data_IF_319575512631
#
_entry.id   IF_319575512631
#
_cell.length_a   1.000
_cell.length_b   1.000
_cell.length_c   1.000
_cell.angle_alpha   90.00
_cell.angle_beta   90.00
_cell.angle_gamma   90.00
#
_symmetry.space_group_name_H-M   'P 1'
#
loop_
_entity.id
_entity.type
_entity.pdbx_description
1 polymer ?
#
# COMPACT_ATOMS: atom_id res chain seq x y z
N UNK A 1 -3.34 5.16 3.63
CA UNK A 1 -4.58 5.34 3.14
C UNK A 1 -5.60 4.46 3.67
N UNK A 2 -7.22 4.78 3.77
CA UNK A 2 -7.97 3.32 4.05
C UNK A 2 -8.43 2.50 2.58
N UNK A 3 -8.87 1.66 3.09
CA UNK A 3 -9.28 0.65 1.75
C UNK A 3 -10.58 1.14 1.06
N UNK A 4 -11.48 1.90 1.44
CA UNK A 4 -12.73 3.04 1.32
C UNK A 4 -11.82 4.12 0.03
N UNK A 5 -10.52 4.51 0.26
CA UNK A 5 -9.86 5.17 -0.37
C UNK A 5 -8.99 4.70 -1.67
N UNK A 6 -8.71 3.57 -1.28
CA UNK A 6 -7.94 2.90 -2.35
C UNK A 6 -9.01 2.60 -3.39
N UNK A 7 -10.11 1.83 -3.02
CA UNK A 7 -11.65 1.62 -4.22
C UNK A 7 -12.03 2.76 -4.87
N UNK A 8 -11.85 4.44 -4.23
CA UNK A 8 -11.93 5.40 -4.76
C UNK A 8 -11.13 6.43 -5.90
N UNK A 9 -9.80 5.46 -5.50
CA UNK A 9 -8.60 5.77 -6.22
C UNK A 9 -8.52 4.99 -7.56
N UNK A 10 -8.97 3.57 -7.37
CA UNK A 10 -9.22 2.67 -8.43
C UNK A 10 -10.19 3.08 -9.42
N UNK A 11 -11.82 3.52 -9.15
CA UNK A 11 -12.85 4.02 -9.63
C UNK A 11 -12.36 5.39 -10.70
N UNK A 12 -11.67 6.18 -9.80
CA UNK A 12 -11.65 7.15 -10.69
C UNK A 12 -10.20 7.43 -11.55
N UNK A 13 -9.68 6.27 -11.74
CA UNK A 13 -8.51 6.01 -12.80
C UNK A 13 -7.25 6.24 -11.87
N UNK A 14 -6.75 7.02 -10.71
CA UNK A 14 -5.57 7.16 -10.47
C UNK A 14 -4.86 5.72 -9.81
N UNK A 15 -5.34 4.82 -9.45
CA UNK A 15 -4.85 3.65 -9.29
C UNK A 15 -5.12 2.64 -11.03
N UNK A 16 -4.04 2.52 -11.45
CA UNK A 16 -3.48 1.74 -12.92
C UNK A 16 -2.97 0.96 -12.75
N UNK A 17 -3.08 -0.19 -14.07
CA UNK A 17 -2.49 -1.21 -14.64
C UNK A 17 -2.21 -1.74 -13.80
N UNK A 18 -0.91 -2.21 -13.91
CA UNK A 18 -0.29 -3.65 -12.80
C UNK A 18 -0.54 -2.63 -11.13
N UNK A 19 -1.12 -1.57 -10.62
CA UNK A 19 -1.02 -1.49 -9.75
C UNK A 19 -2.37 -1.52 -9.17
N UNK A 20 -3.47 -1.93 -10.13
CA UNK A 20 -4.58 -2.30 -9.62
C UNK A 20 -4.63 -3.63 -8.64
N UNK A 21 -3.69 -4.69 -9.23
CA UNK A 21 -3.42 -6.00 -8.61
C UNK A 21 -2.63 -5.74 -7.41
N UNK A 22 -1.63 -5.07 -7.00
CA UNK A 22 -1.31 -5.06 -6.47
C UNK A 22 -2.01 -4.53 -4.60
N UNK A 23 -2.69 -3.39 -5.36
CA UNK A 23 -3.59 -2.63 -4.18
C UNK A 23 -4.80 -4.07 -4.11
N UNK A 24 -5.23 -4.62 -4.71
CA UNK A 24 -6.65 -5.39 -4.79
C UNK A 24 -5.88 -6.71 -3.60
N UNK A 25 -4.67 -7.17 -3.93
CA UNK A 25 -3.61 -7.72 -2.83
C UNK A 25 -3.98 -7.54 -1.81
N UNK A 26 -3.44 -6.34 -1.17
CA UNK A 26 -3.50 -5.59 -0.21
C UNK A 26 -4.68 -5.74 0.79
N UNK A 27 -5.88 -4.88 -0.11
CA UNK A 27 -6.86 -4.67 0.48
C UNK A 27 -7.82 -6.50 1.18
N UNK A 28 -6.94 -7.67 0.03
CA UNK A 28 -7.52 -9.05 0.11
C UNK A 28 -6.44 -8.97 1.80
N UNK A 29 -5.26 -8.73 1.93
CA UNK A 29 -4.74 -8.99 3.16
C UNK A 29 -5.52 -8.39 4.42
N UNK A 30 -5.69 -7.38 4.37
CA UNK A 30 -6.45 -6.75 5.26
C UNK A 30 -7.59 -7.05 5.67
N UNK A 31 -8.49 -7.40 5.15
CA UNK A 31 -9.96 -8.22 4.74
C UNK A 31 -10.05 -9.37 5.96
N UNK A 32 -8.52 -10.31 5.42
CA UNK A 32 -8.55 -11.38 5.78
C UNK A 32 -7.81 -10.85 7.53
N UNK A 33 -7.45 -9.79 8.79
CA UNK A 33 -6.71 -9.77 9.66
C UNK A 33 -5.48 -9.23 9.50
N UNK A 34 -5.51 -8.71 8.73
CA UNK A 34 -3.55 -8.01 7.88
C UNK A 34 -4.06 -6.05 8.89
N UNK A 35 -3.36 -6.16 9.91
CA UNK A 35 -3.38 -4.60 10.65
C UNK A 35 -3.16 -3.32 9.28
N UNK A 36 -2.13 -3.60 8.64
CA UNK A 36 -1.63 -2.81 7.64
C UNK A 36 -0.40 -3.40 6.68
N UNK A 37 -0.65 -2.71 5.67
CA UNK A 37 -0.05 -3.55 4.21
C UNK A 37 0.89 -2.09 3.68
N UNK A 38 2.05 -2.20 3.03
CA UNK A 38 2.73 -0.96 2.82
C UNK A 38 3.30 -1.49 1.23
N UNK A 39 3.67 -0.70 0.27
CA UNK A 39 3.64 -0.86 -0.75
C UNK A 39 5.03 0.01 -0.54
N UNK A 40 6.03 -0.68 -1.49
CA UNK A 40 7.40 -0.34 -1.16
C UNK A 40 8.26 -0.12 -2.55
N UNK A 41 8.87 1.23 -2.37
CA UNK A 41 9.97 1.36 -3.95
C UNK A 41 11.16 0.11 -3.48
N UNK A 42 10.69 -1.12 -4.48
CA UNK A 42 12.65 -1.57 -4.11
C UNK A 42 13.38 -1.48 -4.33
N UNK A 43 13.43 -0.16 -5.67
CA UNK A 43 15.02 0.19 -6.12
C UNK A 43 15.44 1.23 -4.93
N UNK A 44 14.98 1.70 -4.31
CA UNK A 44 15.69 2.38 -3.09
C UNK A 44 16.47 1.85 -2.17
N UNK A 45 17.79 1.91 -1.71
CA UNK A 45 18.72 1.20 -0.68
C UNK A 45 18.37 1.25 0.39
N UNK A 46 18.04 0.00 1.07
CA UNK A 46 17.32 -0.57 1.94
C UNK A 46 15.58 -0.06 2.54
N UNK A 47 15.12 0.26 1.25
CA UNK A 47 13.51 0.35 1.79
C UNK A 47 13.18 -0.22 3.01
N UNK A 48 12.94 -1.12 3.43
CA UNK A 48 12.61 -2.05 4.03
C UNK A 48 13.20 -1.49 5.53
N UNK A 49 14.31 -1.21 5.63
CA UNK A 49 14.84 -0.46 6.74
C UNK A 49 14.10 0.68 7.15
N UNK A 50 14.23 1.85 6.17
CA UNK A 50 13.77 2.79 6.18
C UNK A 50 12.41 2.70 6.33
N UNK A 51 11.21 2.06 5.79
CA UNK A 51 10.10 2.23 6.41
C UNK A 51 10.40 1.29 7.76
N UNK A 52 10.52 0.98 8.56
CA UNK A 52 10.45 0.43 9.82
C UNK A 52 11.03 1.35 10.75
N UNK A 53 12.50 1.73 10.47
CA UNK A 53 13.02 2.58 11.58
C UNK A 53 13.11 3.71 11.16
N UNK A 54 11.99 4.30 10.64
CA UNK A 54 12.13 5.95 10.25
C UNK A 54 10.75 6.67 10.69
N UNK A 55 10.08 7.48 10.98
CA UNK A 55 8.88 8.19 11.13
C UNK A 55 8.24 7.97 9.94
N UNK A 56 8.90 8.58 9.45
CA UNK A 56 7.99 9.20 7.83
C UNK A 56 7.55 8.12 7.08
N UNK A 57 8.12 6.70 7.28
CA UNK A 57 8.34 5.36 6.43
C UNK A 57 9.08 6.27 4.79
N UNK A 58 8.96 5.22 4.12
CA UNK A 58 9.52 5.07 2.73
C UNK A 58 8.59 4.45 1.27
N UNK A 59 7.33 4.16 2.28
CA UNK A 59 5.89 3.40 1.07
C UNK A 59 4.62 4.16 1.50
N UNK A 60 3.99 3.85 0.66
CA UNK A 60 2.49 4.17 0.98
C UNK A 60 1.69 3.14 1.70
N UNK A 61 1.48 3.55 2.90
CA UNK A 61 0.69 2.44 3.66
C UNK A 61 -0.88 2.21 3.85
N UNK A 62 -1.28 0.72 3.58
CA UNK A 62 -2.77 0.86 3.67
C UNK A 62 -3.10 0.28 4.29
N UNK A 63 -4.19 1.01 5.80
CA UNK A 63 -5.06 0.66 6.90
C UNK A 63 -6.55 0.14 6.17
N UNK A 64 -7.45 -0.72 7.36
CA UNK A 64 -8.32 -0.89 6.95
C UNK A 64 -9.33 0.24 6.60
#
# INVERSE_FOLDING_TARGET
LTVAQCKAMIADGTIAGGMILKVETCIHAIEKGVEGVVILNGKTPHAVLLELFTEHGAGTLIVP
#
